data_IF_720312065492
#
_entry.id   IF_720312065492
#
_cell.length_a   1.000
_cell.length_b   1.000
_cell.length_c   1.000
_cell.angle_alpha   90.00
_cell.angle_beta   90.00
_cell.angle_gamma   90.00
#
_symmetry.space_group_name_H-M   'P 1'
#
loop_
_entity.id
_entity.type
_entity.pdbx_description
1 polymer ?
#
# COMPACT_ATOMS: atom_id res chain seq x y z
N UNK A 1 -26.89 2.30 -6.19
CA UNK A 1 -25.54 1.06 -5.57
C UNK A 1 -25.01 2.37 -4.59
N UNK A 2 -24.63 1.74 -4.04
CA UNK A 2 -24.37 3.02 -2.51
C UNK A 2 -23.16 3.83 -3.11
N UNK A 3 -22.60 5.03 -3.50
CA UNK A 3 -22.06 5.39 -3.06
C UNK A 3 -21.20 5.45 -1.71
N UNK A 4 -20.28 4.45 -1.43
CA UNK A 4 -19.43 4.00 -0.75
C UNK A 4 -18.24 5.46 -0.91
N UNK A 5 -18.70 6.24 0.68
CA UNK A 5 -18.26 7.40 0.23
C UNK A 5 -16.34 7.35 0.74
N UNK A 6 -16.27 7.42 -0.04
CA UNK A 6 -14.45 7.34 -0.07
C UNK A 6 -13.83 8.34 0.86
N UNK A 7 -14.46 9.61 0.94
CA UNK A 7 -13.68 10.74 1.70
C UNK A 7 -13.94 10.25 3.24
N UNK A 8 -14.21 9.66 3.58
CA UNK A 8 -14.24 8.96 5.13
C UNK A 8 -13.12 8.31 5.16
N UNK A 9 -12.43 7.75 4.75
CA UNK A 9 -11.21 6.81 4.49
C UNK A 9 -10.17 8.36 4.65
N UNK A 10 -10.40 8.86 4.63
CA UNK A 10 -9.09 10.10 4.29
C UNK A 10 -9.21 11.40 5.22
N UNK A 11 -10.52 11.41 6.39
CA UNK A 11 -10.99 12.21 6.73
C UNK A 11 -9.78 12.70 8.20
N UNK A 12 -8.97 11.78 8.32
CA UNK A 12 -7.51 12.80 9.02
C UNK A 12 -6.29 12.76 8.62
N UNK A 13 -5.90 12.80 7.31
CA UNK A 13 -5.43 12.77 6.36
C UNK A 13 -5.66 14.57 5.66
N UNK A 14 -6.93 15.51 5.83
CA UNK A 14 -7.55 16.64 5.87
C UNK A 14 -7.44 17.50 7.06
N UNK A 15 -7.13 16.81 7.93
CA UNK A 15 -6.45 17.82 8.94
C UNK A 15 -5.29 18.54 9.05
N UNK A 16 -5.22 20.12 9.52
CA UNK A 16 -3.94 21.14 8.88
C UNK A 16 -2.57 20.35 9.89
N UNK A 17 -2.96 19.48 11.25
CA UNK A 17 -1.89 18.75 11.26
C UNK A 17 -1.50 17.85 10.95
N UNK A 18 -1.68 16.84 9.79
CA UNK A 18 -1.53 15.47 9.87
C UNK A 18 -0.11 15.32 9.30
N UNK A 19 0.22 14.66 10.01
CA UNK A 19 2.17 14.39 9.54
C UNK A 19 2.01 12.72 9.37
N UNK A 20 2.77 12.54 8.77
CA UNK A 20 3.39 11.47 7.95
C UNK A 20 3.89 10.43 9.10
N UNK A 21 3.31 8.98 9.63
CA UNK A 21 3.57 8.46 10.82
C UNK A 21 4.40 7.18 10.06
N UNK A 22 5.85 7.05 10.19
CA UNK A 22 6.84 5.90 9.68
C UNK A 22 6.71 5.07 11.16
N UNK A 23 6.02 4.22 11.17
CA UNK A 23 6.53 3.10 12.24
C UNK A 23 6.99 2.17 11.34
N UNK A 24 8.16 1.63 12.38
CA UNK A 24 8.77 0.57 12.60
C UNK A 24 8.23 -0.91 12.32
N UNK A 25 9.13 -1.31 11.05
CA UNK A 25 8.52 -2.80 10.58
C UNK A 25 8.23 -3.65 11.69
N UNK A 26 8.89 -4.06 12.79
CA UNK A 26 8.48 -5.14 13.92
C UNK A 26 6.46 -4.50 15.04
N UNK A 27 6.65 -3.28 14.58
CA UNK A 27 6.06 -2.74 15.36
C UNK A 27 4.47 -3.52 14.99
N UNK A 28 3.50 -3.32 16.15
CA UNK A 28 2.22 -4.05 15.65
C UNK A 28 1.13 -2.25 14.76
N UNK A 29 1.07 -2.55 14.07
CA UNK A 29 0.01 -0.89 13.79
C UNK A 29 -1.25 -0.92 14.15
N UNK A 30 -1.13 0.27 14.78
CA UNK A 30 -2.23 0.54 15.57
C UNK A 30 -3.65 0.76 14.47
N UNK A 31 -5.27 0.37 14.72
CA UNK A 31 -6.26 0.32 14.21
C UNK A 31 -6.58 1.77 13.58
N UNK A 32 -7.15 1.30 12.69
CA UNK A 32 -7.42 2.77 12.00
C UNK A 32 -6.42 4.61 12.14
N UNK A 33 -5.15 3.94 11.51
CA UNK A 33 -4.06 4.94 11.89
C UNK A 33 -3.61 4.92 10.16
N UNK A 34 -2.91 5.92 9.67
CA UNK A 34 -2.80 6.28 8.90
C UNK A 34 -0.96 5.87 8.37
N UNK A 35 -0.49 5.08 7.88
CA UNK A 35 1.01 4.83 7.79
C UNK A 35 1.82 5.03 6.40
N UNK A 36 2.70 5.39 6.71
CA UNK A 36 3.73 5.41 5.55
C UNK A 36 4.23 4.02 5.27
N UNK A 37 3.71 3.33 3.69
CA UNK A 37 4.52 2.32 3.67
C UNK A 37 5.23 2.35 2.10
N UNK A 38 5.74 1.01 1.88
CA UNK A 38 6.43 1.02 0.41
C UNK A 38 5.94 0.01 -0.30
N UNK A 39 5.69 -0.11 -1.75
CA UNK A 39 5.43 -1.70 -2.78
C UNK A 39 6.55 -1.44 -4.00
N UNK A 40 7.31 -1.97 -4.08
CA UNK A 40 8.28 -2.67 -5.20
C UNK A 40 7.22 -3.42 -6.38
N UNK A 41 7.55 -2.96 -7.46
CA UNK A 41 6.98 -3.38 -8.56
C UNK A 41 7.93 -2.95 -9.99
N UNK A 42 7.06 -3.27 -11.02
CA UNK A 42 8.43 -2.93 -12.67
C UNK A 42 7.77 -1.65 -13.18
N UNK A 43 8.23 -1.07 -14.13
CA UNK A 43 8.06 0.24 -14.91
C UNK A 43 6.44 0.18 -15.09
N UNK A 44 6.04 -0.65 -15.78
CA UNK A 44 4.99 -1.46 -16.33
C UNK A 44 3.52 -1.17 -15.24
N UNK A 45 4.04 -1.96 -14.02
CA UNK A 45 2.86 -1.92 -13.50
C UNK A 45 2.71 -0.68 -12.68
N UNK A 46 4.21 0.45 -12.10
CA UNK A 46 3.88 1.28 -11.55
C UNK A 46 3.19 2.54 -12.40
N UNK A 47 3.37 2.39 -13.44
CA UNK A 47 2.08 3.30 -14.84
C UNK A 47 1.24 3.03 -14.45
N UNK A 48 0.41 1.53 -14.18
CA UNK A 48 -1.04 1.34 -14.64
C UNK A 48 -1.37 1.88 -12.89
N UNK A 49 -0.63 1.53 -11.96
CA UNK A 49 -0.87 2.09 -10.49
C UNK A 49 -0.92 3.56 -10.08
N UNK A 50 -0.31 4.55 -11.00
CA UNK A 50 0.09 5.47 -10.74
C UNK A 50 -1.09 6.07 -11.76
N UNK A 51 -1.70 5.42 -12.62
CA UNK A 51 -2.97 6.10 -13.90
C UNK A 51 -4.52 5.28 -13.07
N UNK A 52 -4.78 4.36 -12.21
CA UNK A 52 -6.24 3.56 -12.05
C UNK A 52 -6.41 3.29 -10.85
N UNK A 53 -5.09 3.49 -9.83
CA UNK A 53 -4.99 2.80 -8.44
C UNK A 53 -3.97 1.33 -8.38
N UNK A 54 -4.39 0.77 -7.32
CA UNK A 54 -3.95 -0.79 -7.11
C UNK A 54 -5.15 -1.62 -7.36
N UNK A 55 -4.69 -2.73 -7.49
CA UNK A 55 -5.86 -4.12 -8.22
C UNK A 55 -5.23 -4.93 -7.22
N UNK A 56 -6.39 -5.50 -6.18
CA UNK A 56 -5.98 -6.47 -5.53
C UNK A 56 -5.09 -7.91 -6.40
N UNK A 57 -4.28 -8.66 -5.57
CA UNK A 57 -3.83 -9.69 -6.08
C UNK A 57 -4.83 -11.01 -6.37
N UNK A 58 -4.86 -12.19 -7.16
CA UNK A 58 -6.16 -13.37 -6.86
C UNK A 58 -5.88 -13.82 -5.90
N UNK A 59 -4.64 -14.09 -5.29
CA UNK A 59 -4.35 -14.62 -4.01
C UNK A 59 -2.71 -14.39 -3.07
N UNK A 60 -2.60 -14.59 -2.44
CA UNK A 60 -1.56 -14.97 -1.38
C UNK A 60 -1.17 -15.48 0.10
N UNK A 61 -0.37 -15.19 0.20
CA UNK A 61 0.03 -16.08 1.88
C UNK A 61 -0.81 -15.52 2.46
N UNK A 62 -1.46 -14.71 2.38
CA UNK A 62 -2.59 -13.93 3.28
C UNK A 62 -3.72 -13.53 2.77
N UNK A 63 -4.10 -14.61 1.29
CA UNK A 63 -5.00 -14.34 0.29
C UNK A 63 -5.07 -12.94 -0.32
N UNK A 64 -6.36 -12.43 -0.63
CA UNK A 64 -6.33 -11.55 -1.96
C UNK A 64 -6.01 -10.07 -1.33
N UNK A 65 -5.36 -9.61 -1.87
CA UNK A 65 -4.88 -8.55 -1.11
C UNK A 65 -4.24 -7.43 -1.86
N UNK A 66 -3.41 -6.04 -1.73
CA UNK A 66 -2.40 -5.34 -2.06
C UNK A 66 -1.59 -5.78 -1.37
N UNK A 67 -0.56 -5.93 -1.41
CA UNK A 67 1.08 -6.73 -0.52
C UNK A 67 2.00 -5.55 -0.56
N UNK A 68 2.29 -4.85 1.25
CA UNK A 68 2.66 -3.50 1.14
C UNK A 68 3.76 -3.68 2.31
N UNK A 69 4.73 -2.97 2.36
CA UNK A 69 5.44 -3.42 3.89
C UNK A 69 6.05 -1.73 4.16
N UNK A 70 6.56 -1.71 5.78
CA UNK A 70 7.03 -0.40 6.29
C UNK A 70 8.48 -0.45 5.72
N UNK A 71 8.84 -1.28 5.68
CA UNK A 71 10.56 -1.70 5.28
C UNK A 71 10.76 -1.60 3.63
N UNK A 72 11.31 -0.37 3.34
CA UNK A 72 11.44 0.12 2.13
C UNK A 72 12.53 -0.83 1.42
N UNK A 73 13.79 -1.52 2.09
CA UNK A 73 14.75 -2.52 1.48
C UNK A 73 14.29 -3.73 1.06
N UNK A 74 12.95 -3.94 2.18
CA UNK A 74 12.28 -5.24 1.73
C UNK A 74 11.78 -5.09 0.40
N UNK A 75 11.36 -3.59 0.26
CA UNK A 75 10.10 -3.38 -1.26
C UNK A 75 10.82 -3.36 -2.65
N UNK A 76 12.45 -3.07 -1.81
CA UNK A 76 13.24 -2.72 -2.91
C UNK A 76 13.62 -3.77 -3.56
N UNK A 77 13.48 -4.64 -3.14
CA UNK A 77 13.68 -6.36 -3.36
C UNK A 77 12.98 -6.72 -4.63
N UNK A 78 11.98 -6.34 -5.14
CA UNK A 78 10.84 -6.38 -6.42
C UNK A 78 10.96 -5.64 -7.21
N UNK A 79 10.91 -5.74 -8.61
CA UNK A 79 10.94 -7.49 -8.66
C UNK A 79 12.40 -8.32 -8.57
N UNK A 80 12.02 -9.23 -8.33
CA UNK A 80 13.32 -10.20 -7.81
C UNK A 80 14.33 -10.84 -9.10
N UNK A 81 13.59 -10.80 -10.23
CA UNK A 81 14.68 -11.33 -11.77
C UNK A 81 15.17 -10.40 -12.18
N UNK A 82 14.60 -8.95 -11.94
CA UNK A 82 15.26 -7.84 -13.04
C UNK A 82 14.82 -6.36 -12.18
N UNK A 83 16.33 -5.94 -11.59
CA UNK A 83 16.54 -4.74 -10.98
C UNK A 83 16.54 -3.58 -11.97
N UNK A 84 16.55 -3.77 -13.08
CA UNK A 84 16.72 -2.99 -13.96
C UNK A 84 15.30 -2.08 -13.97
N UNK A 85 14.00 -2.97 -14.39
CA UNK A 85 13.11 -2.51 -13.91
C UNK A 85 12.13 -2.20 -12.69
N UNK A 86 13.37 -1.99 -11.70
CA UNK A 86 12.33 -2.10 -10.32
C UNK A 86 11.85 -0.67 -10.63
N UNK A 87 10.83 -0.21 -9.52
CA UNK A 87 10.69 1.13 -9.21
C UNK A 87 9.70 0.52 -7.81
N UNK A 88 10.35 1.32 -7.02
CA UNK A 88 9.67 1.36 -5.96
C UNK A 88 8.47 3.00 -5.34
N UNK A 89 7.25 2.36 -4.97
CA UNK A 89 6.36 3.93 -4.57
C UNK A 89 6.28 3.81 -3.01
N UNK A 90 6.29 5.15 -2.44
CA UNK A 90 5.90 5.41 -1.56
C UNK A 90 4.29 5.29 -1.35
N UNK A 91 4.13 4.84 -0.34
CA UNK A 91 2.49 4.74 0.25
C UNK A 91 2.13 5.31 1.22
N UNK A 92 0.64 6.37 1.35
CA UNK A 92 0.07 6.31 2.52
C UNK A 92 -1.37 5.33 2.78
N UNK A 93 -1.08 4.53 3.68
CA UNK A 93 -2.00 3.12 4.22
C UNK A 93 -3.16 3.47 4.76
N UNK A 94 -4.39 3.62 4.61
CA UNK A 94 -5.44 4.09 5.83
C UNK A 94 -5.49 1.77 6.44
N UNK A 95 -4.74 2.14 7.81
CA UNK A 95 -4.80 0.07 7.66
C UNK A 95 -6.27 -0.05 8.49
N UNK A 96 -6.85 0.45 8.53
CA UNK A 96 -8.75 0.60 9.04
C UNK A 96 -8.14 -0.49 10.36
N UNK A 97 -8.97 -1.51 10.67
CA UNK A 97 -9.00 -2.70 11.21
C UNK A 97 -7.71 -3.40 11.17
N UNK A 98 -6.64 -4.06 11.66
CA UNK A 98 -5.72 -4.74 11.67
C UNK A 98 -5.80 -5.98 12.52
N UNK A 99 -5.64 -6.96 11.54
CA UNK A 99 -5.68 -8.58 12.10
C UNK A 99 -4.13 -8.74 12.34
N UNK A 100 -3.33 -9.48 13.44
CA UNK A 100 -2.06 -10.07 13.36
C UNK A 100 -2.04 -11.57 12.64
N UNK A 101 -1.27 -12.14 12.22
CA UNK A 101 -1.07 -13.21 11.35
C UNK A 101 0.39 -13.67 11.60
N UNK A 102 0.17 -14.32 12.90
CA UNK A 102 1.97 -14.42 13.14
C UNK A 102 2.52 -16.29 12.95
N UNK A 103 1.51 -16.96 12.55
CA UNK A 103 1.84 -18.58 12.04
C UNK A 103 0.93 -18.92 11.20
N UNK A 104 2.03 -19.85 10.52
CA UNK A 104 1.37 -20.81 9.12
C UNK A 104 0.33 -21.47 9.84
N UNK A 105 -0.74 -21.27 8.76
CA UNK A 105 -2.18 -21.82 9.10
C UNK A 105 -3.58 -21.13 10.00
N UNK A 106 -2.38 -20.02 10.69
CA UNK A 106 -3.39 -19.34 11.04
C UNK A 106 -4.76 -19.21 11.17
N UNK A 107 -6.29 -19.45 11.92
CA UNK A 107 -7.40 -19.61 11.53
C UNK A 107 -7.78 -18.49 10.46
N UNK A 108 -7.70 -17.25 10.36
CA UNK A 108 -8.02 -16.25 9.60
C UNK A 108 -6.77 -15.87 8.36
N UNK A 109 -5.85 -16.84 8.58
CA UNK A 109 -4.70 -16.25 7.37
C UNK A 109 -5.37 -15.62 6.38
N UNK A 110 -6.24 -16.28 5.68
CA UNK A 110 -6.95 -15.70 4.79
C UNK A 110 -8.15 -15.13 4.50
N UNK A 111 -8.85 -15.32 5.29
CA UNK A 111 -10.71 -15.19 6.13
C UNK A 111 -10.29 -13.81 6.60
N UNK A 112 -9.54 -13.34 7.44
CA UNK A 112 -9.44 -12.05 8.07
C UNK A 112 -10.59 -10.74 7.40
N UNK A 113 -10.97 -10.79 6.36
CA UNK A 113 -11.58 -9.49 5.39
C UNK A 113 -13.08 -9.87 5.19
N UNK A 114 -13.41 -11.10 5.66
CA UNK A 114 -14.65 -11.42 6.13
C UNK A 114 -14.97 -11.41 7.63
N UNK A 115 -14.05 -11.49 8.61
CA UNK A 115 -14.62 -11.03 9.57
C UNK A 115 -14.40 -9.34 9.93
N UNK A 116 -14.09 -8.77 9.04
CA UNK A 116 -13.96 -7.35 8.96
C UNK A 116 -12.87 -6.65 9.31
N UNK A 117 -11.73 -7.06 9.15
CA UNK A 117 -10.50 -6.64 9.16
C UNK A 117 -10.09 -6.02 7.61
N UNK A 118 -9.10 -4.99 7.96
CA UNK A 118 -9.44 -3.96 6.53
C UNK A 118 -7.31 -4.22 5.81
N UNK A 119 -7.01 -4.77 7.25
CA UNK A 119 -5.81 -5.59 6.96
C UNK A 119 -5.38 -6.15 7.50
N UNK A 120 -4.99 -7.66 6.56
CA UNK A 120 -3.83 -8.25 8.31
C UNK A 120 -2.38 -7.82 7.62
N UNK A 121 -1.79 -7.84 9.10
CA UNK A 121 -0.40 -7.82 8.71
C UNK A 121 0.66 -9.18 9.73
N UNK A 122 1.97 -9.58 9.43
CA UNK A 122 2.54 -10.17 9.49
C UNK A 122 3.29 -9.64 10.28
N UNK A 123 4.03 -9.89 10.96
CA UNK A 123 5.24 -9.71 11.67
C UNK A 123 6.49 -10.16 11.38
N UNK A 124 7.65 -9.68 11.68
CA UNK A 124 9.10 -10.12 10.99
C UNK A 124 8.99 -11.38 12.14
N UNK A 125 10.43 -12.04 11.86
CA UNK A 125 10.94 -12.88 12.83
C UNK A 125 9.57 -13.92 13.49
N UNK A 126 8.61 -14.01 12.53
CA UNK A 126 7.56 -14.93 12.89
C UNK A 126 7.41 -16.19 12.15
N UNK A 127 8.25 -16.81 10.92
CA UNK A 127 8.16 -17.74 10.37
C UNK A 127 7.15 -17.75 9.15
N UNK A 128 6.34 -16.76 9.17
CA UNK A 128 5.44 -16.70 8.29
C UNK A 128 6.00 -16.77 6.64
N UNK A 129 7.18 -15.85 6.38
CA UNK A 129 7.70 -16.25 5.25
C UNK A 129 9.08 -16.28 5.58
N UNK A 130 9.57 -16.67 4.29
CA UNK A 130 11.41 -17.30 4.24
C UNK A 130 12.37 -15.71 4.33
N UNK A 131 11.75 -14.50 4.13
CA UNK A 131 12.61 -13.83 4.23
C UNK A 131 12.96 -13.48 5.59
N UNK A 132 11.91 -13.88 6.34
CA UNK A 132 11.73 -13.15 8.34
C UNK A 132 11.16 -11.82 8.41
N UNK A 133 11.01 -10.91 6.99
CA UNK A 133 10.61 -9.32 7.57
C UNK A 133 8.48 -9.59 7.02
N UNK A 134 8.16 -8.47 7.40
CA UNK A 134 6.76 -7.57 7.85
C UNK A 134 6.49 -7.62 6.65
N UNK A 135 4.68 -7.94 6.89
CA UNK A 135 3.95 -7.58 5.49
C UNK A 135 2.81 -7.39 5.62
N UNK A 136 2.20 -6.06 4.79
CA UNK A 136 0.79 -6.04 5.00
C UNK A 136 -0.09 -6.48 3.97
N UNK A 137 -1.31 -6.95 4.05
CA UNK A 137 -2.33 -7.15 2.86
C UNK A 137 -3.78 -6.31 3.29
N UNK A 138 -3.56 -5.41 2.07
CA UNK A 138 -4.76 -4.39 2.18
C UNK A 138 -5.63 -4.94 1.47
N UNK A 139 -7.46 -5.19 2.21
CA UNK A 139 -8.44 -5.71 1.23
C UNK A 139 -8.52 -4.73 0.09
N UNK A 140 -8.93 -3.57 0.56
CA UNK A 140 -9.85 -2.40 -0.44
C UNK A 140 -8.58 -1.46 -0.87
N UNK A 141 -8.34 -1.61 -2.38
CA UNK A 141 -7.14 -0.74 -2.38
C UNK A 141 -7.14 0.42 -2.57
N UNK A 142 -8.68 1.18 -2.09
CA UNK A 142 -9.37 2.65 -2.37
C UNK A 142 -8.73 3.33 -0.89
N UNK A 143 -7.87 2.30 0.00
CA UNK A 143 -7.35 2.51 1.14
C UNK A 143 -5.71 2.84 1.06
N UNK A 144 -5.52 2.62 -0.04
CA UNK A 144 -3.58 3.27 -0.60
C UNK A 144 -3.81 4.45 -1.69
N UNK A 145 -2.83 5.48 -1.13
CA UNK A 145 -2.62 6.19 -2.01
C UNK A 145 -1.09 6.15 -2.36
N UNK A 146 -0.61 6.28 -3.29
CA UNK A 146 0.65 6.87 -4.28
C UNK A 146 0.74 8.46 -3.97
N UNK A 147 1.89 8.13 -2.88
CA UNK A 147 2.11 9.47 -2.84
C UNK A 147 3.94 10.26 -3.34
N UNK A 148 4.45 9.20 -3.87
CA UNK A 148 5.78 9.46 -4.16
C UNK A 148 6.46 8.26 -5.24
N UNK A 149 7.30 8.85 -5.86
CA UNK A 149 7.96 7.37 -6.33
C UNK A 149 9.91 7.55 -5.79
N UNK A 150 9.73 6.73 -5.22
CA UNK A 150 11.26 6.71 -4.06
C UNK A 150 11.99 6.41 -4.99
N UNK A 151 11.94 5.32 -5.59
CA UNK A 151 13.46 4.76 -6.56
C UNK A 151 12.27 4.43 -7.90
N UNK A 152 13.18 4.24 -8.84
CA UNK A 152 12.94 4.29 -10.53
C UNK A 152 13.86 3.81 -10.92
N UNK A 153 14.49 3.44 -12.99
CA UNK A 153 15.45 3.27 -13.50
C UNK A 153 15.66 5.01 -14.03
N UNK A 154 16.60 5.41 -14.29
CA UNK A 154 17.08 6.65 -14.72
C UNK A 154 16.24 7.17 -15.84
N UNK A 155 16.14 6.23 -16.96
CA UNK A 155 15.59 6.49 -18.11
C UNK A 155 14.18 6.19 -18.01
N UNK A 156 13.36 6.33 -16.77
CA UNK A 156 11.92 5.87 -16.51
C UNK A 156 11.32 6.82 -15.63
N UNK A 157 12.57 7.71 -14.57
CA UNK A 157 12.06 8.26 -13.51
C UNK A 157 11.60 9.53 -14.00
N UNK A 158 11.89 10.35 -14.93
CA UNK A 158 11.68 11.92 -15.45
C UNK A 158 10.07 11.45 -16.27
N UNK A 159 9.60 10.77 -16.51
CA UNK A 159 8.31 10.13 -17.28
C UNK A 159 7.63 9.63 -15.89
N UNK A 160 7.77 9.05 -15.26
CA UNK A 160 7.19 8.61 -13.74
C UNK A 160 6.72 10.01 -12.83
N UNK A 161 7.45 10.44 -12.60
CA UNK A 161 7.16 11.69 -11.94
C UNK A 161 6.65 12.97 -12.84
N UNK A 162 6.76 12.85 -14.28
CA UNK A 162 5.53 14.03 -14.63
C UNK A 162 4.00 13.31 -14.70
N UNK A 163 3.81 11.48 -15.04
CA UNK A 163 2.90 11.22 -15.06
C UNK A 163 2.45 11.24 -13.68
N UNK A 164 2.73 10.67 -12.40
CA UNK A 164 2.29 11.36 -11.18
C UNK A 164 1.68 13.20 -10.71
N UNK A 165 2.73 14.07 -11.10
CA UNK A 165 2.49 15.29 -10.64
C UNK A 165 0.93 15.59 -11.88
N UNK A 166 0.90 14.94 -13.04
CA UNK A 166 -0.14 15.08 -13.78
C UNK A 166 -1.65 14.50 -13.34
N UNK A 167 -1.54 13.64 -12.89
CA UNK A 167 -2.19 12.87 -12.21
C UNK A 167 -2.49 12.99 -10.96
N UNK A 168 -2.03 14.11 -9.68
CA UNK A 168 -2.61 14.73 -8.86
C UNK A 168 -3.33 15.93 -9.52
N UNK A 169 -2.55 16.56 -10.23
CA UNK A 169 -3.13 17.55 -10.31
C UNK A 169 -4.80 17.49 -11.17
N UNK A 170 -5.24 16.32 -11.58
CA UNK A 170 -6.76 16.28 -12.27
C UNK A 170 -7.05 15.71 -11.01
N UNK A 171 -6.59 14.88 -9.85
CA UNK A 171 -7.51 14.37 -8.89
C UNK A 171 -8.13 15.79 -7.74
N UNK A 172 -7.08 16.81 -8.17
CA UNK A 172 -7.41 18.23 -7.25
C UNK A 172 -8.68 18.82 -8.61
N UNK A 173 -8.07 19.12 -9.28
CA UNK A 173 -9.36 19.83 -10.45
C UNK A 173 -10.78 19.54 -9.86
N UNK A 174 -10.94 17.96 -10.45
CA UNK A 174 -11.80 17.08 -10.11
C UNK A 174 -12.78 17.30 -8.87
N UNK A 175 -11.90 17.10 -7.79
CA UNK A 175 -12.46 17.55 -6.20
C UNK A 175 -13.20 19.25 -6.75
N UNK A 176 -12.79 20.14 -7.18
CA UNK A 176 -13.37 21.37 -7.41
C UNK A 176 -14.29 21.64 -7.56
N UNK A 177 -15.39 20.62 -9.01
CA UNK A 177 -16.09 21.08 -9.73
C UNK A 177 -17.12 19.80 -9.11
N UNK A 178 -16.95 18.77 -8.00
CA UNK A 178 -18.15 18.68 -7.25
C UNK A 178 -18.46 18.56 -6.23
N UNK A 179 -17.94 20.29 -6.05
CA UNK A 179 -18.87 21.12 -4.47
C UNK A 179 -20.34 21.82 -4.95
#
# INVERSE_FOLDING_TARGET
MAHCDVDGFWIEERSPGFIEVFLQSNHHPRDRNIYVMYHGTTVAAATQIIKHGFKQSADGMLGRGVYVSRDKDKAARYPLDDQSDQVVLKLRVNVGRVKKIDCQGHPLQKTWHDHGYDTAWVPSCSGMVPSQLEEDCIWDPRRIKVVWISKAPKNHLSHLIKLFKKHIKNRSTNRHIKK
#
